data_IF_200165331189
#
_entry.id   IF_200165331189
#
_cell.length_a   1.000
_cell.length_b   1.000
_cell.length_c   1.000
_cell.angle_alpha   90.00
_cell.angle_beta   90.00
_cell.angle_gamma   90.00
#
_symmetry.space_group_name_H-M   'P 1'
#
loop_
_entity.id
_entity.type
_entity.pdbx_description
1 polymer ?
#
# COMPACT_ATOMS: atom_id res chain seq x y z
N UNK A 1 32.19 -12.04 -59.42
CA UNK A 1 33.81 -12.37 -59.51
C UNK A 1 34.95 -11.28 -60.32
N UNK A 2 35.84 -10.69 -59.37
CA UNK A 2 36.68 -9.85 -59.41
C UNK A 2 37.31 -10.23 -57.96
N UNK A 3 38.34 -10.70 -57.22
CA UNK A 3 39.36 -10.56 -58.11
C UNK A 3 40.16 -9.63 -56.56
N UNK A 4 40.88 -10.06 -55.81
CA UNK A 4 41.66 -9.12 -55.34
C UNK A 4 42.90 -9.51 -55.66
N UNK A 5 44.14 -8.05 -54.70
CA UNK A 5 45.19 -8.22 -54.44
C UNK A 5 45.45 -8.80 -53.36
N UNK A 6 45.66 -9.59 -52.30
CA UNK A 6 46.62 -10.19 -51.18
C UNK A 6 47.79 -8.85 -51.24
N UNK A 7 48.50 -8.28 -50.56
CA UNK A 7 49.60 -7.87 -49.71
C UNK A 7 50.37 -8.62 -48.44
N UNK A 8 51.29 -9.26 -48.52
CA UNK A 8 51.67 -10.21 -47.67
C UNK A 8 52.87 -8.91 -47.40
N UNK A 9 53.72 -9.04 -45.34
CA UNK A 9 53.76 -10.25 -44.88
C UNK A 9 54.91 -9.83 -44.00
N UNK A 10 55.23 -10.35 -42.77
CA UNK A 10 55.97 -10.37 -41.65
C UNK A 10 56.11 -9.17 -41.00
N UNK A 11 56.12 -8.98 -39.61
CA UNK A 11 56.93 -9.69 -38.73
C UNK A 11 56.48 -9.69 -37.45
N UNK A 12 56.88 -10.72 -36.59
CA UNK A 12 56.73 -10.40 -35.09
C UNK A 12 57.83 -9.83 -34.42
N UNK A 13 57.34 -9.06 -32.98
CA UNK A 13 58.24 -8.85 -32.29
C UNK A 13 57.74 -8.49 -30.97
N UNK A 14 58.23 -9.54 -30.10
CA UNK A 14 57.84 -9.00 -28.34
C UNK A 14 58.48 -8.46 -28.13
N UNK A 15 57.81 -7.68 -26.64
CA UNK A 15 57.88 -8.05 -25.96
C UNK A 15 56.90 -7.35 -24.57
N UNK A 16 56.42 -7.44 -23.86
CA UNK A 16 56.34 -6.51 -22.53
C UNK A 16 55.17 -5.16 -22.05
N UNK A 17 54.54 -5.45 -20.98
CA UNK A 17 54.40 -5.72 -20.09
C UNK A 17 53.76 -3.98 -19.33
N UNK A 18 52.46 -3.83 -19.22
CA UNK A 18 51.76 -3.00 -18.07
C UNK A 18 50.20 -3.79 -18.58
N UNK A 19 49.53 -4.06 -17.20
CA UNK A 19 49.31 -3.72 -16.31
C UNK A 19 48.05 -2.43 -16.16
N UNK A 20 47.16 -3.08 -15.48
CA UNK A 20 45.21 -2.04 -15.33
C UNK A 20 44.52 -1.72 -16.75
N UNK A 21 43.66 -1.88 -16.93
CA UNK A 21 42.53 -2.10 -15.18
C UNK A 21 41.54 -3.11 -15.75
N UNK A 22 40.93 -3.75 -14.92
CA UNK A 22 39.29 -4.03 -15.11
C UNK A 22 38.96 -2.66 -15.46
N UNK A 23 37.79 -3.29 -16.43
CA UNK A 23 36.56 -1.89 -16.39
C UNK A 23 36.06 -2.29 -15.44
N UNK A 24 35.47 -0.60 -14.86
CA UNK A 24 34.89 -0.70 -13.27
C UNK A 24 33.77 -1.62 -13.18
N UNK A 25 33.75 -2.47 -12.46
CA UNK A 25 32.22 -3.14 -11.88
C UNK A 25 31.53 -1.55 -12.05
N UNK A 26 30.56 -2.03 -12.78
CA UNK A 26 29.09 -0.85 -12.52
C UNK A 26 29.02 -0.55 -11.19
N UNK A 27 28.56 0.59 -11.02
CA UNK A 27 28.54 0.63 -8.84
C UNK A 27 27.18 0.08 -9.33
N UNK A 28 27.44 -1.52 -8.04
CA UNK A 28 25.95 -1.89 -7.91
C UNK A 28 25.02 -0.81 -7.37
N UNK A 29 23.84 -0.86 -7.73
CA UNK A 29 22.77 0.32 -7.93
C UNK A 29 22.71 0.21 -6.11
N UNK A 30 22.74 1.60 -5.81
CA UNK A 30 22.87 1.44 -4.62
C UNK A 30 21.28 1.18 -4.04
N UNK A 31 21.12 0.04 -2.83
CA UNK A 31 19.69 -0.90 -2.77
C UNK A 31 19.00 0.79 -2.58
N UNK A 32 17.77 1.34 -3.58
CA UNK A 32 17.57 2.68 -3.29
C UNK A 32 16.45 2.14 -2.23
N UNK A 33 17.43 3.37 -0.82
CA UNK A 33 16.30 3.61 0.11
C UNK A 33 14.57 3.84 -0.85
N UNK A 34 13.94 2.88 -1.14
CA UNK A 34 12.66 2.96 -1.50
C UNK A 34 11.92 1.98 -1.04
N UNK A 35 12.43 1.56 0.54
CA UNK A 35 11.34 0.71 1.29
C UNK A 35 10.43 1.82 2.74
N UNK A 36 10.50 3.13 2.61
CA UNK A 36 9.54 3.91 2.74
C UNK A 36 8.22 3.59 1.83
N UNK A 37 7.67 2.16 1.87
CA UNK A 37 6.57 1.59 1.33
C UNK A 37 5.71 2.76 0.88
N UNK A 38 5.09 2.84 -0.34
CA UNK A 38 4.00 3.36 -0.44
C UNK A 38 2.71 3.05 -0.16
N UNK A 39 1.87 4.05 0.41
CA UNK A 39 0.82 3.60 1.43
C UNK A 39 -0.35 2.76 0.72
N UNK A 40 -0.31 1.50 1.20
CA UNK A 40 -1.25 0.75 0.66
C UNK A 40 -2.92 0.88 1.09
N UNK A 41 -3.45 0.82 -0.15
CA UNK A 41 -5.17 1.14 -0.15
C UNK A 41 -5.67 0.62 0.76
N UNK A 42 -5.37 -1.18 -0.10
CA UNK A 42 -5.77 -1.89 0.77
C UNK A 42 -5.81 -2.42 2.50
N UNK A 43 -4.48 -2.57 2.78
CA UNK A 43 -3.53 -1.67 3.79
C UNK A 43 -4.76 -0.80 4.74
N UNK A 44 -4.92 0.15 4.28
CA UNK A 44 -5.60 1.39 4.60
C UNK A 44 -7.07 0.81 4.95
N UNK A 45 -7.55 0.40 4.01
CA UNK A 45 -9.19 -0.20 4.00
C UNK A 45 -9.34 -1.49 5.28
N UNK A 46 -8.51 -2.02 5.38
CA UNK A 46 -8.43 -2.99 6.29
C UNK A 46 -8.33 -2.14 8.05
N UNK A 47 -7.30 -1.17 7.87
CA UNK A 47 -7.52 -0.76 9.23
C UNK A 47 -8.45 0.17 9.74
N UNK A 48 -9.16 0.98 8.94
CA UNK A 48 -10.18 1.69 8.91
C UNK A 48 -11.39 1.04 9.48
N UNK A 49 -11.88 -0.22 8.53
CA UNK A 49 -12.62 -1.07 9.05
C UNK A 49 -12.59 -1.78 10.40
N UNK A 50 -11.62 -2.01 10.45
CA UNK A 50 -10.61 -2.73 12.14
C UNK A 50 -11.24 -1.65 13.13
N UNK A 51 -11.14 -0.10 12.89
CA UNK A 51 -11.17 1.17 13.95
C UNK A 51 -12.74 1.18 13.87
N UNK A 52 -13.21 0.87 13.24
CA UNK A 52 -15.05 1.37 13.02
C UNK A 52 -15.50 0.02 13.50
N UNK A 53 -15.04 -1.24 13.53
CA UNK A 53 -15.53 -2.29 14.41
C UNK A 53 -15.41 -1.84 16.00
N UNK A 54 -14.68 -1.52 16.27
CA UNK A 54 -14.05 -1.13 17.68
C UNK A 54 -15.01 0.05 17.91
N UNK A 55 -15.34 0.92 17.55
CA UNK A 55 -16.20 2.12 17.72
C UNK A 55 -17.48 1.51 18.10
N UNK A 56 -17.89 0.88 16.76
CA UNK A 56 -19.24 0.42 16.85
C UNK A 56 -19.58 -0.40 17.98
N UNK A 57 -18.54 -1.51 18.34
CA UNK A 57 -18.77 -2.14 19.52
C UNK A 57 -18.73 -1.65 20.63
N UNK A 58 -18.13 -0.24 20.91
CA UNK A 58 -18.28 0.43 22.54
C UNK A 58 -19.30 1.26 22.33
N UNK A 59 -19.94 1.51 21.12
CA UNK A 59 -20.95 2.76 21.11
C UNK A 59 -22.50 1.43 21.28
N UNK A 60 -22.45 0.18 20.75
CA UNK A 60 -23.47 -0.26 21.04
C UNK A 60 -23.88 -0.77 22.08
N UNK A 61 -22.03 -1.26 23.18
CA UNK A 61 -22.48 -1.06 24.68
C UNK A 61 -23.23 -0.34 25.05
N UNK A 62 -22.25 0.95 25.10
CA UNK A 62 -22.86 1.83 25.98
C UNK A 62 -24.26 2.51 25.45
N UNK A 63 -24.70 2.02 24.23
CA UNK A 63 -25.95 2.71 24.02
C UNK A 63 -27.04 1.60 24.56
N UNK A 64 -26.82 0.18 24.83
CA UNK A 64 -27.84 -0.98 25.62
C UNK A 64 -27.59 -1.00 26.84
N UNK A 65 -26.08 0.05 27.71
CA UNK A 65 -26.60 0.07 28.90
C UNK A 65 -27.12 0.88 29.24
N UNK A 66 -27.33 2.19 28.76
CA UNK A 66 -28.09 3.42 28.50
C UNK A 66 -29.66 3.04 29.09
N UNK A 67 -30.04 2.45 28.13
CA UNK A 67 -30.98 1.76 27.75
C UNK A 67 -31.82 0.68 28.42
N UNK A 68 -30.95 -0.41 29.32
CA UNK A 68 -31.36 -1.19 30.15
C UNK A 68 -31.05 -0.52 31.70
N UNK A 69 -30.49 0.61 31.93
CA UNK A 69 -30.58 1.35 33.06
C UNK A 69 -32.12 2.29 32.96
N UNK A 70 -33.10 2.21 32.31
CA UNK A 70 -34.15 2.46 31.64
C UNK A 70 -35.18 1.84 32.14
N UNK A 71 -34.60 0.23 32.72
CA UNK A 71 -35.61 -0.91 32.48
C UNK A 71 -36.20 -1.39 31.15
N UNK A 72 -35.91 -0.89 30.25
CA UNK A 72 -36.98 -1.14 28.96
C UNK A 72 -36.26 -1.82 27.81
N UNK A 73 -35.13 -2.46 28.31
CA UNK A 73 -34.21 -3.31 26.79
C UNK A 73 -34.92 -4.78 26.99
N UNK A 74 -35.35 -5.07 25.66
CA UNK A 74 -35.81 -6.34 25.77
C UNK A 74 -34.66 -6.70 24.59
N UNK A 75 -35.06 -7.85 23.98
CA UNK A 75 -34.04 -8.79 23.11
C UNK A 75 -34.32 -8.19 21.75
N UNK A 76 -35.57 -7.57 20.98
CA UNK A 76 -35.81 -7.07 20.04
C UNK A 76 -34.84 -5.37 20.14
N UNK A 77 -34.80 -5.22 21.01
CA UNK A 77 -34.68 -3.47 20.92
C UNK A 77 -33.11 -3.67 20.96
N UNK A 78 -32.11 -4.81 21.44
CA UNK A 78 -31.01 -5.00 20.99
C UNK A 78 -30.58 -5.26 20.34
N UNK A 79 -31.71 -5.99 19.28
CA UNK A 79 -30.93 -6.86 17.66
C UNK A 79 -31.44 -5.61 16.64
N UNK A 80 -32.27 -4.38 17.50
CA UNK A 80 -32.06 -3.07 16.43
C UNK A 80 -31.30 -2.15 16.48
N UNK A 81 -30.79 -1.86 18.13
CA UNK A 81 -29.34 -1.21 18.09
C UNK A 81 -28.18 -1.63 17.16
N UNK A 82 -27.94 -3.24 17.42
CA UNK A 82 -26.64 -3.78 16.83
C UNK A 82 -26.84 -3.41 15.26
N UNK A 83 -28.23 -3.51 14.56
CA UNK A 83 -28.39 -3.51 13.41
C UNK A 83 -28.52 -1.93 12.81
N UNK A 84 -28.51 -1.36 13.75
CA UNK A 84 -28.54 -0.12 13.33
C UNK A 84 -26.84 0.59 13.19
N UNK A 85 -25.82 0.44 14.42
CA UNK A 85 -25.10 0.54 14.33
C UNK A 85 -24.01 -0.10 13.10
N UNK A 86 -24.29 -1.51 12.88
CA UNK A 86 -23.97 -1.68 11.55
C UNK A 86 -24.60 -0.81 10.03
N UNK A 87 -25.61 -0.32 10.05
CA UNK A 87 -25.77 -0.08 8.95
C UNK A 87 -25.44 1.69 9.06
N UNK A 88 -25.40 2.40 9.81
CA UNK A 88 -24.12 3.67 10.24
C UNK A 88 -22.72 3.42 10.09
N UNK A 89 -22.10 2.04 10.11
CA UNK A 89 -20.67 1.92 9.87
C UNK A 89 -20.80 1.71 8.15
N UNK A 90 -21.58 0.86 7.85
CA UNK A 90 -21.48 0.59 6.27
C UNK A 90 -21.83 1.84 5.23
N UNK A 91 -22.88 3.07 6.03
CA UNK A 91 -22.68 4.19 5.26
C UNK A 91 -21.69 4.72 5.41
N UNK A 92 -21.10 5.38 6.74
CA UNK A 92 -19.80 6.42 6.99
C UNK A 92 -19.13 5.63 5.78
N UNK A 93 -18.33 4.74 6.34
CA UNK A 93 -17.06 3.77 5.03
C UNK A 93 -17.71 3.78 3.49
N UNK A 94 -19.03 3.53 3.32
CA UNK A 94 -18.86 3.59 1.67
C UNK A 94 -18.24 5.08 0.96
N UNK A 95 -18.42 6.12 1.24
CA UNK A 95 -17.37 7.26 0.53
C UNK A 95 -15.58 6.75 0.58
N UNK A 96 -14.82 6.89 2.05
CA UNK A 96 -13.49 5.95 1.84
C UNK A 96 -13.26 4.49 0.99
N UNK A 97 -14.10 3.60 1.20
CA UNK A 97 -13.96 2.52 0.36
C UNK A 97 -13.85 2.89 -0.77
N UNK A 98 -14.68 3.46 -1.34
CA UNK A 98 -14.74 4.19 -3.12
C UNK A 98 -13.53 4.77 -3.37
N UNK A 99 -13.01 5.66 -2.92
CA UNK A 99 -12.00 6.80 -2.84
C UNK A 99 -10.53 5.60 -2.52
N UNK A 100 -10.67 4.61 -1.98
CA UNK A 100 -8.89 4.22 -1.61
C UNK A 100 -9.39 2.58 -2.58
N UNK A 101 -10.49 2.44 -3.20
CA UNK A 101 -10.41 1.56 -4.74
C UNK A 101 -9.97 2.28 -5.90
N UNK A 102 -10.93 3.41 -5.82
CA UNK A 102 -10.17 4.26 -7.03
C UNK A 102 -8.67 4.41 -7.35
N UNK A 103 -8.13 4.49 -5.78
CA UNK A 103 -6.38 4.56 -5.67
C UNK A 103 -5.65 3.53 -5.69
N UNK A 104 -6.56 2.24 -5.42
CA UNK A 104 -5.80 0.97 -5.96
C UNK A 104 -6.05 0.85 -7.06
N UNK A 105 -6.43 1.37 -7.71
CA UNK A 105 -6.99 1.07 -9.53
C UNK A 105 -5.31 2.08 -10.22
N UNK A 106 -5.19 2.80 -9.28
CA UNK A 106 -4.44 3.89 -10.33
C UNK A 106 -2.76 3.52 -10.34
N UNK A 107 -2.45 4.23 -11.29
CA UNK A 107 -1.04 3.61 -11.53
C UNK A 107 0.08 4.78 -11.26
N UNK A 108 -0.32 6.04 -10.40
CA UNK A 108 0.75 7.11 -9.91
C UNK A 108 0.41 6.46 -8.70
N UNK A 109 0.81 5.59 -7.87
CA UNK A 109 0.18 5.21 -6.27
C UNK A 109 0.45 6.63 -5.53
N UNK A 110 -0.60 7.54 -5.99
CA UNK A 110 -0.82 8.80 -5.14
C UNK A 110 -1.07 8.51 -3.29
N UNK A 111 -0.27 8.53 -2.68
CA UNK A 111 -0.74 8.55 -1.25
C UNK A 111 -1.38 9.51 -0.52
N UNK A 112 -2.19 10.40 -1.35
CA UNK A 112 -3.00 11.08 -0.91
C UNK A 112 -4.47 10.41 -0.07
N UNK A 113 -5.36 9.90 -1.19
CA UNK A 113 -6.29 9.25 -0.39
C UNK A 113 -6.50 8.38 0.68
N UNK A 114 -4.84 7.79 0.44
CA UNK A 114 -4.72 6.90 1.96
C UNK A 114 -4.44 7.94 3.35
N UNK A 115 -3.59 8.78 3.16
CA UNK A 115 -3.05 9.64 3.99
C UNK A 115 -4.36 10.41 4.58
N UNK A 116 -5.09 10.87 4.04
CA UNK A 116 -6.21 11.09 4.33
C UNK A 116 -7.71 10.21 5.22
N UNK A 117 -7.20 9.13 4.29
CA UNK A 117 -8.49 8.22 5.26
C UNK A 117 -7.97 8.12 6.66
N UNK A 118 -6.60 7.78 6.42
CA UNK A 118 -6.18 7.19 7.81
C UNK A 118 -5.94 8.50 8.95
N UNK A 119 -5.50 9.15 8.44
CA UNK A 119 -5.89 10.65 9.31
C UNK A 119 -7.05 10.83 9.83
N UNK A 120 -8.60 10.67 9.59
CA UNK A 120 -9.24 11.12 9.85
C UNK A 120 -10.54 9.87 10.43
N UNK A 121 -9.92 8.11 9.72
CA UNK A 121 -10.71 6.54 10.78
C UNK A 121 -9.79 6.21 10.74
N UNK A 122 -8.50 6.03 10.68
CA UNK A 122 -7.70 5.56 11.36
C UNK A 122 -7.08 5.19 12.96
N UNK A 123 -7.68 5.75 13.81
CA UNK A 123 -7.18 6.24 14.89
C UNK A 123 -8.07 4.80 16.07
#
# INVERSE_FOLDING_TARGET
MTGAPWTGGGESADSDGAGAAEPPAEPAAEPTESAAGTPDPDAARARIHECAGRVRDREVETALAKLDARGDLRERDREVVERLADRLVTRLLAAPDRSLRAAAERDDHDPEPVATALSLLGE
#
